data_IF_245981222149
#
_entry.id   IF_245981222149
#
_cell.length_a   1.000
_cell.length_b   1.000
_cell.length_c   1.000
_cell.angle_alpha   90.00
_cell.angle_beta   90.00
_cell.angle_gamma   90.00
#
_symmetry.space_group_name_H-M   'P 1'
#
loop_
_entity.id
_entity.type
_entity.pdbx_description
1 polymer ?
#
# COMPACT_ATOMS: atom_id res chain seq x y z
N UNK A 1 15.03 -21.17 6.11
CA UNK A 1 13.58 -20.23 6.82
C UNK A 1 12.63 -19.92 5.88
N UNK A 2 11.16 -20.32 5.86
CA UNK A 2 10.71 -20.12 4.95
C UNK A 2 8.88 -19.97 5.21
N UNK A 3 8.09 -19.09 4.45
CA UNK A 3 6.71 -19.88 5.02
C UNK A 3 6.44 -21.19 4.54
N UNK A 4 6.08 -21.68 5.63
CA UNK A 4 5.28 -22.92 5.54
C UNK A 4 3.97 -23.64 4.55
N UNK A 5 3.42 -22.72 4.78
CA UNK A 5 1.94 -22.75 3.50
C UNK A 5 1.91 -20.91 2.78
N UNK A 6 1.41 -21.17 1.57
CA UNK A 6 0.82 -20.09 1.04
C UNK A 6 0.26 -18.97 1.74
N UNK A 7 -0.86 -19.46 2.51
CA UNK A 7 -1.75 -18.86 3.32
C UNK A 7 -1.11 -18.15 4.43
N UNK A 8 0.41 -18.50 5.03
CA UNK A 8 0.70 -17.90 6.09
C UNK A 8 1.61 -16.60 5.12
N UNK A 9 2.18 -17.10 4.12
CA UNK A 9 2.93 -15.59 3.06
C UNK A 9 1.91 -14.80 3.02
N UNK A 10 0.46 -15.31 2.40
CA UNK A 10 -0.64 -13.96 1.84
C UNK A 10 -0.77 -13.09 2.94
N UNK A 11 -1.01 -13.93 4.33
CA UNK A 11 -1.56 -13.13 5.56
C UNK A 11 0.08 -12.46 6.20
N UNK A 12 0.70 -12.36 5.65
CA UNK A 12 2.07 -11.31 6.19
C UNK A 12 2.38 -10.31 5.06
N UNK A 13 2.08 -11.03 3.44
CA UNK A 13 2.22 -9.72 2.76
C UNK A 13 1.18 -8.41 2.37
N UNK A 14 -0.50 -9.17 3.06
CA UNK A 14 -1.70 -8.01 3.25
C UNK A 14 -1.24 -7.70 4.52
N UNK A 15 -0.55 -8.07 5.78
CA UNK A 15 -0.46 -7.16 6.64
C UNK A 15 0.47 -6.17 6.49
N UNK A 16 1.67 -6.26 5.70
CA UNK A 16 2.51 -5.43 5.44
C UNK A 16 2.27 -4.70 4.27
N UNK A 17 1.67 -4.81 3.31
CA UNK A 17 0.97 -3.65 2.04
C UNK A 17 0.12 -2.52 3.05
N UNK A 18 -1.20 -3.39 3.57
CA UNK A 18 -1.78 -2.52 4.47
C UNK A 18 -1.68 -1.42 5.99
N UNK A 19 -0.72 -2.30 6.37
CA UNK A 19 0.09 -1.23 7.48
C UNK A 19 1.64 -0.32 7.29
N UNK A 20 2.24 -1.13 6.55
CA UNK A 20 3.40 -0.08 6.40
C UNK A 20 3.43 0.25 4.61
N UNK A 21 3.17 -0.77 3.76
CA UNK A 21 3.86 -0.27 2.24
C UNK A 21 2.67 1.11 1.69
N UNK A 22 1.80 1.09 1.93
CA UNK A 22 0.64 2.15 1.62
C UNK A 22 0.33 3.12 2.08
N UNK A 23 1.21 3.27 3.23
CA UNK A 23 1.43 4.61 4.65
C UNK A 23 2.22 5.28 4.44
N UNK A 24 3.75 4.00 4.48
CA UNK A 24 4.60 4.76 4.97
C UNK A 24 5.74 4.99 4.03
N UNK A 25 6.01 3.82 2.76
CA UNK A 25 6.80 3.66 2.11
C UNK A 25 6.58 5.41 0.84
N UNK A 26 8.05 6.12 1.03
CA UNK A 26 7.74 7.07 -0.25
C UNK A 26 7.83 6.54 -1.33
N UNK A 27 7.19 6.68 -2.55
CA UNK A 27 7.13 6.53 -4.01
C UNK A 27 8.00 7.44 -4.92
N UNK A 28 8.98 7.25 -5.67
CA UNK A 28 9.18 8.40 -6.85
C UNK A 28 8.37 8.76 -7.26
N UNK A 29 7.41 7.46 -7.94
CA UNK A 29 6.29 7.81 -9.16
C UNK A 29 5.13 8.67 -8.86
N UNK A 30 4.89 8.55 -6.98
CA UNK A 30 3.87 9.65 -6.35
C UNK A 30 4.42 10.40 -5.67
N UNK A 31 5.52 11.30 -6.38
CA UNK A 31 6.17 12.48 -5.72
C UNK A 31 6.77 12.77 -4.74
N UNK A 32 6.87 11.21 -3.91
CA UNK A 32 7.63 10.82 -2.91
C UNK A 32 6.47 10.91 -1.60
N UNK A 33 5.09 11.15 -2.05
CA UNK A 33 3.70 10.57 -1.00
C UNK A 33 4.20 9.31 -0.89
N UNK A 34 3.06 8.51 -0.07
CA UNK A 34 2.95 7.07 0.24
C UNK A 34 1.58 6.87 -0.76
N UNK A 35 1.23 5.44 -1.22
CA UNK A 35 0.17 4.97 -2.08
C UNK A 35 -0.76 5.68 -1.98
N UNK A 36 -1.54 5.62 -0.10
CA UNK A 36 -2.80 5.98 0.34
C UNK A 36 -3.00 7.56 -0.05
N UNK A 37 -2.15 7.92 -0.11
CA UNK A 37 -1.90 9.91 0.10
C UNK A 37 -2.17 9.80 -1.06
N UNK A 38 -1.54 9.47 -2.28
CA UNK A 38 -1.58 9.79 -3.64
C UNK A 38 -3.33 9.39 -3.79
N UNK A 39 -3.39 7.92 -3.40
CA UNK A 39 -4.93 7.46 -3.95
C UNK A 39 -6.13 8.86 -3.87
N UNK A 40 -5.83 9.01 -2.23
CA UNK A 40 -7.14 9.79 -1.94
C UNK A 40 -6.97 11.38 -2.49
N UNK A 41 -5.45 12.02 -3.29
CA UNK A 41 -5.35 13.11 -3.81
C UNK A 41 -6.22 12.55 -5.28
N UNK A 42 -5.95 11.38 -5.94
CA UNK A 42 -6.52 11.10 -6.85
C UNK A 42 -8.39 11.65 -7.04
N UNK A 43 -8.89 10.99 -5.78
CA UNK A 43 -10.22 10.57 -5.55
C UNK A 43 -10.70 11.96 -5.37
N UNK A 44 -9.87 12.99 -4.98
CA UNK A 44 -10.46 14.39 -5.26
C UNK A 44 -10.49 15.21 -6.14
N UNK A 45 -9.15 14.61 -6.86
CA UNK A 45 -8.83 15.20 -8.44
C UNK A 45 -10.11 14.62 -9.47
N UNK A 46 -10.97 13.59 -9.44
CA UNK A 46 -11.60 12.40 -10.22
C UNK A 46 -12.85 12.93 -10.09
N UNK A 47 -13.32 13.71 -8.49
CA UNK A 47 -14.81 13.50 -8.40
C UNK A 47 -15.45 12.86 -7.71
N UNK A 48 -14.60 11.43 -7.39
CA UNK A 48 -15.81 10.42 -7.51
C UNK A 48 -15.60 10.05 -5.92
N UNK A 49 -16.41 10.37 -5.17
CA UNK A 49 -17.25 10.32 -3.45
C UNK A 49 -17.56 9.24 -2.95
#
# INVERSE_FOLDING_TARGET
MGYMTAQEAQRDISHYLMHRYNWIRPHQFNNGLAPAQSEKRLNVVSGIS
#
